data_IF_234245273971
#
_entry.id   IF_234245273971
#
_cell.length_a   1.000
_cell.length_b   1.000
_cell.length_c   1.000
_cell.angle_alpha   90.00
_cell.angle_beta   90.00
_cell.angle_gamma   90.00
#
_symmetry.space_group_name_H-M   'P 1'
#
loop_
_entity.id
_entity.type
_entity.pdbx_description
1 polymer ?
#
# COMPACT_ATOMS: atom_id res chain seq x y z
N UNK A 1 -3.26 17.55 -7.26
CA UNK A 1 -4.09 17.03 -5.93
C UNK A 1 -4.29 15.63 -6.82
N UNK A 2 -3.21 14.95 -8.08
CA UNK A 2 -3.83 14.17 -8.74
C UNK A 2 -3.27 12.68 -8.99
N UNK A 3 -2.33 12.65 -8.53
CA UNK A 3 -0.81 11.56 -8.53
C UNK A 3 -1.66 9.86 -7.95
N UNK A 4 -2.20 10.48 -6.53
CA UNK A 4 -2.69 9.28 -6.08
C UNK A 4 -3.80 8.44 -6.26
N UNK A 5 -4.59 8.96 -7.66
CA UNK A 5 -5.82 8.08 -8.17
C UNK A 5 -5.83 6.87 -8.54
N UNK A 6 -4.47 6.56 -9.35
CA UNK A 6 -4.32 5.58 -10.10
C UNK A 6 -3.87 4.39 -8.64
N UNK A 7 -3.40 4.58 -7.68
CA UNK A 7 -2.90 3.84 -7.08
C UNK A 7 -3.88 3.08 -5.81
N UNK A 8 -5.20 4.11 -5.54
CA UNK A 8 -6.40 3.35 -4.70
C UNK A 8 -6.84 2.52 -5.34
N UNK A 9 -7.01 1.20 -4.41
CA UNK A 9 -7.83 0.02 -4.58
C UNK A 9 -6.97 -0.94 -3.56
N UNK A 10 -7.21 -2.42 -3.62
CA UNK A 10 -6.79 -3.40 -2.96
C UNK A 10 -5.77 -4.03 -3.62
N UNK A 11 -4.27 -3.91 -2.55
CA UNK A 11 -3.16 -4.59 -3.59
C UNK A 11 -2.96 -5.87 -2.65
N UNK A 12 -2.79 -6.93 -3.26
CA UNK A 12 -2.84 -8.16 -2.70
C UNK A 12 -1.24 -8.60 -3.40
N UNK A 13 -0.77 -9.53 -2.05
CA UNK A 13 0.40 -10.42 -2.22
C UNK A 13 -0.04 -11.80 -3.31
N UNK A 14 0.63 -12.23 -4.17
CA UNK A 14 0.16 -13.35 -5.06
C UNK A 14 0.12 -14.81 -4.10
N UNK A 15 -1.17 -14.87 -3.49
CA UNK A 15 -1.29 -16.04 -2.09
C UNK A 15 -2.42 -15.18 -1.09
N UNK A 16 -2.89 -13.98 -0.54
CA UNK A 16 -3.61 -13.10 -0.04
C UNK A 16 -3.01 -13.21 1.06
N UNK A 17 -1.63 -13.28 1.40
CA UNK A 17 -1.17 -13.45 2.96
C UNK A 17 -1.50 -11.77 3.42
N UNK A 18 -0.99 -10.77 2.52
CA UNK A 18 -0.78 -10.17 2.90
C UNK A 18 -2.05 -9.15 1.97
N UNK A 19 -2.64 -8.25 2.05
CA UNK A 19 -3.50 -7.07 1.69
C UNK A 19 -3.38 -5.49 1.79
N UNK A 20 -3.22 -4.67 1.54
CA UNK A 20 -3.15 -3.58 1.62
C UNK A 20 -4.18 -2.31 0.42
N UNK A 21 -5.12 -1.82 1.15
CA UNK A 21 -6.22 -0.81 0.55
C UNK A 21 -5.64 0.64 1.08
N UNK A 22 -5.80 1.26 -0.23
CA UNK A 22 -5.50 2.37 -0.24
C UNK A 22 -6.56 3.28 -0.59
N UNK A 23 -6.87 4.14 0.43
CA UNK A 23 -7.72 5.27 0.09
C UNK A 23 -7.99 7.00 -0.85
N UNK A 24 -8.82 7.41 -0.79
CA UNK A 24 -8.51 8.78 -1.72
C UNK A 24 -7.90 9.63 -0.45
N UNK A 25 -8.22 9.29 0.50
CA UNK A 25 -8.03 10.43 1.28
C UNK A 25 -6.55 10.49 2.44
N UNK A 26 -5.24 9.68 1.39
CA UNK A 26 -4.50 9.03 1.72
C UNK A 26 -3.93 7.97 2.88
N UNK A 27 -4.89 7.56 3.24
CA UNK A 27 -4.85 6.83 4.35
C UNK A 27 -4.63 5.44 3.42
N UNK A 28 -4.14 4.40 4.34
CA UNK A 28 -3.92 2.80 3.89
C UNK A 28 -4.26 1.88 4.91
N UNK A 29 -5.32 1.00 4.53
CA UNK A 29 -5.26 0.17 5.99
C UNK A 29 -4.14 -1.51 5.19
N UNK A 30 -3.69 -2.28 6.39
CA UNK A 30 -2.81 -2.96 5.77
C UNK A 30 -3.40 -4.44 6.56
N UNK A 31 -3.79 -5.34 6.08
CA UNK A 31 -4.96 -6.79 6.37
C UNK A 31 -3.63 -7.63 5.93
N UNK A 32 -3.41 -9.13 7.06
CA UNK A 32 -2.44 -10.55 7.09
C UNK A 32 -2.70 -11.47 7.26
N UNK A 33 -3.63 -12.15 6.51
CA UNK A 33 -3.90 -13.26 6.87
C UNK A 33 -5.38 -13.21 7.21
N UNK A 34 -6.14 -13.88 8.22
CA UNK A 34 -7.07 -14.21 8.92
C UNK A 34 -7.61 -12.24 9.37
N UNK A 35 -6.26 -11.76 9.87
CA UNK A 35 -7.07 -10.96 10.60
C UNK A 35 -6.63 -9.27 9.29
N UNK A 36 -8.10 -8.86 9.52
CA UNK A 36 -8.74 -7.81 8.49
C UNK A 36 -8.15 -6.73 8.33
N UNK A 37 -7.04 -6.05 9.77
CA UNK A 37 -6.84 -4.58 9.90
C UNK A 37 -5.16 -4.67 11.16
N UNK A 38 -4.44 -4.92 10.75
CA UNK A 38 -3.06 -4.80 11.04
C UNK A 38 -2.37 -3.43 11.33
N UNK A 39 -1.89 -2.93 10.62
CA UNK A 39 -1.79 -1.47 10.73
C UNK A 39 -2.80 -0.38 9.51
N UNK A 40 -2.56 0.87 9.96
CA UNK A 40 -3.67 1.96 9.17
C UNK A 40 -2.54 3.51 9.93
N UNK A 41 -2.26 3.96 8.69
CA UNK A 41 -1.13 4.82 8.65
C UNK A 41 -1.53 5.82 7.19
N UNK A 42 -0.91 7.33 6.91
CA UNK A 42 -0.88 8.15 5.97
C UNK A 42 0.14 7.28 4.69
N UNK A 43 -0.19 7.25 3.51
CA UNK A 43 0.59 7.51 2.22
C UNK A 43 0.86 8.27 1.63
N UNK A 44 2.04 8.73 0.99
CA UNK A 44 2.25 9.59 -0.26
C UNK A 44 3.41 9.02 -1.26
N UNK A 45 2.55 9.48 -2.46
CA UNK A 45 3.17 8.68 -3.66
C UNK A 45 3.83 9.92 -4.21
N UNK A 46 5.40 9.83 -4.50
CA UNK A 46 6.29 10.66 -5.35
C UNK A 46 6.26 9.97 -6.46
N UNK A 47 5.58 10.15 -7.92
CA UNK A 47 5.97 9.92 -8.92
C UNK A 47 6.08 7.94 -9.12
N UNK A 48 6.74 7.41 -9.06
CA UNK A 48 6.85 6.00 -8.50
C UNK A 48 6.99 5.44 -7.48
N UNK A 49 7.41 5.85 -6.34
CA UNK A 49 7.65 5.82 -5.27
C UNK A 49 6.77 6.13 -4.22
N UNK A 50 6.68 5.38 -3.36
CA UNK A 50 5.59 5.49 -2.10
C UNK A 50 6.30 5.62 -1.15
N UNK A 51 5.49 6.69 -0.35
CA UNK A 51 6.12 6.24 1.45
C UNK A 51 5.15 6.18 2.06
N UNK A 52 5.30 4.98 2.93
CA UNK A 52 3.84 4.86 4.17
C UNK A 52 4.69 5.38 5.61
N UNK A 53 3.72 6.23 6.27
CA UNK A 53 3.56 6.60 7.78
C UNK A 53 2.75 6.27 8.57
N UNK A 54 3.54 5.51 9.70
CA UNK A 54 2.48 4.61 10.58
C UNK A 54 2.40 6.19 11.62
N UNK A 55 1.10 5.30 12.30
CA UNK A 55 1.19 6.58 13.88
C UNK A 55 2.52 6.18 14.95
N UNK A 56 3.28 5.08 14.20
CA UNK A 56 4.09 4.36 15.48
C UNK A 56 5.04 5.29 14.87
N UNK A 57 4.97 6.04 14.01
CA UNK A 57 6.14 6.90 13.48
C UNK A 57 7.57 6.44 12.86
N UNK A 58 7.04 4.78 11.72
CA UNK A 58 7.84 3.87 11.51
C UNK A 58 7.27 4.63 9.87
N UNK A 59 8.59 4.73 9.15
CA UNK A 59 8.51 4.97 8.35
C UNK A 59 8.95 4.16 7.11
N UNK A 60 8.35 4.20 6.19
CA UNK A 60 8.60 2.54 5.19
C UNK A 60 8.44 3.13 3.88
N UNK A 61 9.45 2.53 3.14
CA UNK A 61 9.48 2.84 1.32
C UNK A 61 9.08 1.42 0.88
N UNK A 62 8.14 2.34 -0.86
CA UNK A 62 8.22 1.08 -1.64
C UNK A 62 7.99 1.66 -3.11
N UNK A 63 7.95 1.02 -4.13
CA UNK A 63 8.49 1.27 -5.56
C UNK A 63 7.37 0.30 -6.60
N UNK A 64 6.52 1.52 -7.22
CA UNK A 64 5.76 0.86 -8.23
C UNK A 64 6.30 1.33 -9.36
N UNK A 65 6.16 -0.52 -9.71
CA UNK A 65 7.04 -1.26 -11.30
C UNK A 65 5.92 -1.95 -11.72
N UNK A 66 5.77 -1.07 -13.14
CA UNK A 66 4.79 -1.66 -13.94
C UNK A 66 3.12 -2.00 -13.55
N UNK A 67 2.61 -1.35 -12.72
CA UNK A 67 1.52 -1.62 -12.16
C UNK A 67 1.74 -3.04 -11.12
N UNK A 68 2.89 -2.83 -10.58
CA UNK A 68 3.33 -3.89 -9.16
C UNK A 68 3.63 -3.34 -8.58
N UNK A 69 3.50 -3.36 -7.17
CA UNK A 69 4.29 -2.52 -5.75
C UNK A 69 5.32 -3.49 -5.41
N UNK A 70 6.51 -3.20 -4.88
CA UNK A 70 7.37 -3.69 -4.57
C UNK A 70 7.46 -3.17 -2.79
N UNK A 71 7.22 -3.56 -2.11
CA UNK A 71 7.44 -3.41 -0.52
C UNK A 71 7.68 -4.02 0.44
N UNK A 72 9.13 -3.52 1.04
CA UNK A 72 9.72 -4.73 2.34
C UNK A 72 9.60 -6.11 1.64
N UNK A 73 10.49 -5.87 0.18
CA UNK A 73 10.54 -7.57 0.10
C UNK A 73 9.41 -7.96 -0.60
N UNK A 74 7.90 -7.77 -0.34
CA UNK A 74 6.69 -8.39 -0.87
C UNK A 74 6.18 -7.34 -2.19
N UNK A 75 6.24 -8.78 -3.56
CA UNK A 75 5.24 -7.96 -4.22
C UNK A 75 3.78 -8.12 -4.47
N UNK A 76 3.24 -6.81 -4.40
CA UNK A 76 1.54 -6.41 -4.41
C UNK A 76 1.40 -6.25 -5.61
N UNK A 77 0.24 -6.90 -5.44
CA UNK A 77 -1.06 -6.68 -7.09
C UNK A 77 -1.69 -6.00 -6.80
N UNK A 78 -2.52 -5.27 -7.84
CA UNK A 78 -3.82 -4.25 -7.53
C UNK A 78 -4.46 -5.39 -7.49
N UNK A 79 -5.85 -5.29 -7.01
CA UNK A 79 -6.35 -6.52 -7.48
C UNK A 79 -7.80 -5.36 -8.06
N UNK A 80 -8.14 -5.83 -9.06
CA UNK A 80 -8.92 -5.16 -10.18
C UNK A 80 -10.39 -5.41 -10.33
#
# INVERSE_FOLDING_TARGET
MAETKGYIGMWATKGEIFATNYYPNNCYDEARGDKKTVYQGDYRIMGNHIDYKDDAGFTVDGEYRNGILYHSGMILYKEN
#
